data_IF_658847554951
#
_entry.id   IF_658847554951
#
_cell.length_a   1.000
_cell.length_b   1.000
_cell.length_c   1.000
_cell.angle_alpha   90.00
_cell.angle_beta   90.00
_cell.angle_gamma   90.00
#
_symmetry.space_group_name_H-M   'P 1'
#
loop_
_entity.id
_entity.type
_entity.pdbx_description
1 polymer ?
#
# COMPACT_ATOMS: atom_id res chain seq x y z
N UNK A 1 -31.01 49.51 -1.94
CA UNK A 1 -29.71 48.18 -1.62
C UNK A 1 -29.91 47.66 -0.05
N UNK A 2 -30.73 46.38 -0.84
CA UNK A 2 -30.94 45.65 1.04
C UNK A 2 -30.27 44.45 0.42
N UNK A 3 -28.97 44.03 1.38
CA UNK A 3 -28.00 43.16 1.32
C UNK A 3 -28.86 41.75 2.22
N UNK A 4 -28.86 40.62 1.44
CA UNK A 4 -29.10 39.40 1.48
C UNK A 4 -28.45 38.73 2.08
N UNK A 5 -28.11 38.68 3.09
CA UNK A 5 -27.73 37.22 4.13
C UNK A 5 -27.90 35.84 4.43
N UNK A 6 -26.90 35.23 3.25
CA UNK A 6 -27.32 33.77 2.96
C UNK A 6 -26.06 32.50 3.85
N UNK A 7 -27.04 31.87 4.99
CA UNK A 7 -26.03 31.06 5.59
C UNK A 7 -25.34 29.92 5.19
N UNK A 8 -23.85 30.36 4.95
CA UNK A 8 -22.88 29.46 5.09
C UNK A 8 -23.12 28.10 5.57
N UNK A 9 -23.85 27.30 5.28
CA UNK A 9 -24.23 25.61 5.74
C UNK A 9 -22.81 24.86 6.00
N UNK A 10 -22.16 24.97 6.74
CA UNK A 10 -20.54 24.02 7.05
C UNK A 10 -21.62 22.74 6.69
N UNK A 11 -21.60 21.85 5.57
CA UNK A 11 -21.70 20.52 5.28
C UNK A 11 -20.55 19.76 6.14
N UNK A 12 -20.42 19.25 7.24
CA UNK A 12 -19.77 18.94 8.09
C UNK A 12 -19.12 17.55 7.05
N UNK A 13 -18.12 16.61 7.42
CA UNK A 13 -18.13 15.36 6.63
C UNK A 13 -19.34 14.29 7.60
N UNK A 14 -20.05 13.39 6.39
CA UNK A 14 -21.02 12.19 7.08
C UNK A 14 -19.87 11.16 7.46
N UNK A 15 -18.69 11.28 8.06
CA UNK A 15 -17.90 10.36 8.46
C UNK A 15 -17.12 10.74 9.85
N UNK A 16 -17.39 9.81 10.84
CA UNK A 16 -16.16 10.02 12.44
C UNK A 16 -14.83 8.90 12.00
N UNK A 17 -13.75 10.12 11.72
CA UNK A 17 -12.26 9.21 12.01
C UNK A 17 -12.04 8.83 12.97
N UNK A 18 -12.11 7.53 13.55
CA UNK A 18 -11.67 7.34 15.02
C UNK A 18 -9.71 7.30 15.07
N UNK A 19 -9.73 8.44 16.20
CA UNK A 19 -8.26 8.38 16.37
C UNK A 19 -7.36 7.05 16.79
N UNK A 20 -6.52 6.89 16.33
CA UNK A 20 -5.73 6.02 16.32
C UNK A 20 -5.47 5.67 17.69
N UNK A 21 -6.38 4.29 17.74
CA UNK A 21 -6.13 3.47 19.00
C UNK A 21 -5.55 1.81 17.96
N UNK A 22 -4.65 1.32 18.46
CA UNK A 22 -3.57 0.26 18.01
C UNK A 22 -4.17 -0.31 16.57
N UNK A 23 -2.88 -0.82 15.74
CA UNK A 23 -2.92 -1.65 14.51
C UNK A 23 -3.45 -2.28 14.44
N UNK A 24 -4.22 -3.45 15.68
CA UNK A 24 -4.10 -4.75 15.83
C UNK A 24 -5.76 -5.11 15.53
N UNK A 25 -6.53 -3.98 15.78
CA UNK A 25 -8.53 -4.36 15.63
C UNK A 25 -8.48 -4.31 13.67
N UNK A 26 -7.21 -3.76 13.16
CA UNK A 26 -7.51 -3.05 11.98
C UNK A 26 -7.87 -4.76 11.25
N UNK A 27 -7.44 -5.49 11.16
CA UNK A 27 -7.94 -7.24 10.73
C UNK A 27 -9.34 -7.77 11.44
N UNK A 28 -10.12 -7.33 12.02
CA UNK A 28 -11.05 -7.89 12.91
C UNK A 28 -12.31 -7.03 12.37
N UNK A 29 -12.04 -6.07 12.00
CA UNK A 29 -12.99 -4.47 11.63
C UNK A 29 -13.30 -4.57 10.12
N UNK A 30 -12.26 -5.11 8.83
CA UNK A 30 -12.63 -5.41 7.72
C UNK A 30 -12.99 -6.59 7.87
N UNK A 31 -12.46 -7.86 8.61
CA UNK A 31 -13.08 -9.50 7.73
C UNK A 31 -15.23 -9.06 8.08
N UNK A 32 -15.26 -8.44 9.66
CA UNK A 32 -16.60 -8.03 9.52
C UNK A 32 -17.47 -6.72 8.91
N UNK A 33 -16.68 -6.10 8.90
CA UNK A 33 -17.33 -5.53 7.40
C UNK A 33 -17.48 -6.14 5.89
N UNK A 34 -16.12 -6.99 6.02
CA UNK A 34 -16.31 -7.74 4.48
C UNK A 34 -17.66 -8.52 4.42
N UNK A 35 -17.78 -9.17 5.57
CA UNK A 35 -19.06 -9.98 5.71
C UNK A 35 -20.53 -9.21 6.04
N UNK A 36 -20.26 -8.39 6.69
CA UNK A 36 -21.65 -7.12 6.36
C UNK A 36 -21.80 -6.28 5.43
N UNK A 37 -20.90 -6.18 4.54
CA UNK A 37 -21.12 -5.61 3.39
C UNK A 37 -21.72 -5.95 2.34
N UNK A 38 -21.87 -7.12 1.98
CA UNK A 38 -22.64 -7.86 1.05
C UNK A 38 -23.24 -9.31 1.61
N UNK A 39 -24.54 -9.31 0.53
CA UNK A 39 -25.85 -10.53 1.13
C UNK A 39 -24.42 -12.09 1.19
N UNK A 40 -24.35 -12.62 1.84
CA UNK A 40 -23.82 -13.84 1.83
C UNK A 40 -24.44 -15.12 0.65
N UNK A 41 -23.40 -15.64 0.63
CA UNK A 41 -23.17 -16.23 -0.24
C UNK A 41 -24.48 -17.28 -0.46
N UNK A 42 -24.99 -18.16 0.88
CA UNK A 42 -26.69 -18.47 1.20
C UNK A 42 -27.32 -17.55 1.21
N UNK A 43 -27.38 -16.17 1.63
CA UNK A 43 -28.43 -15.23 1.26
C UNK A 43 -28.80 -15.32 0.00
N UNK A 44 -27.84 -15.09 -0.89
CA UNK A 44 -27.83 -14.70 -2.41
C UNK A 44 -28.69 -15.62 -2.58
N UNK A 45 -28.82 -17.41 -2.54
CA UNK A 45 -28.95 -18.30 -2.99
C UNK A 45 -30.36 -18.67 -2.98
N UNK A 46 -30.87 -18.27 -1.23
CA UNK A 46 -31.70 -18.11 -0.57
C UNK A 46 -33.16 -16.67 -1.63
N UNK A 47 -32.25 -15.77 -1.78
CA UNK A 47 -33.11 -14.60 -2.47
C UNK A 47 -33.65 -15.17 -3.87
N UNK A 48 -32.35 -15.81 -4.63
CA UNK A 48 -32.36 -16.09 -6.05
C UNK A 48 -33.98 -17.59 -6.01
N UNK A 49 -33.52 -18.39 -4.66
CA UNK A 49 -34.28 -19.29 -4.78
C UNK A 49 -36.20 -18.60 -4.84
N UNK A 50 -36.29 -17.74 -3.88
CA UNK A 50 -37.54 -17.10 -3.47
C UNK A 50 -37.83 -16.27 -4.67
N UNK A 51 -37.34 -15.89 -5.44
CA UNK A 51 -37.31 -15.06 -6.88
C UNK A 51 -38.18 -16.56 -7.89
N UNK A 52 -37.41 -16.93 -7.63
CA UNK A 52 -37.29 -18.63 -8.56
C UNK A 52 -38.98 -18.79 -8.36
N UNK A 53 -39.19 -19.07 -6.91
CA UNK A 53 -40.74 -19.35 -6.72
C UNK A 53 -41.41 -18.65 -6.82
N UNK A 54 -41.67 -17.35 -6.61
CA UNK A 54 -42.86 -16.24 -7.07
C UNK A 54 -42.46 -15.98 -8.69
N UNK A 55 -41.50 -16.15 -9.37
CA UNK A 55 -41.73 -16.20 -11.36
C UNK A 55 -42.73 -17.70 -11.48
N UNK A 56 -42.41 -19.05 -10.55
CA UNK A 56 -43.23 -19.85 -10.53
C UNK A 56 -44.30 -19.65 -10.57
N UNK A 57 -45.00 -19.23 -9.04
CA UNK A 57 -45.84 -18.67 -9.14
C UNK A 57 -46.87 -17.99 -9.39
N UNK A 58 -46.13 -16.65 -9.89
CA UNK A 58 -46.76 -16.07 -11.05
C UNK A 58 -47.78 -16.49 -12.55
N UNK A 59 -46.88 -17.46 -12.79
CA UNK A 59 -47.48 -18.58 -13.93
C UNK A 59 -48.83 -19.55 -13.55
N UNK A 60 -49.68 -18.96 -13.52
CA UNK A 60 -51.25 -19.94 -13.75
C UNK A 60 -50.93 -21.10 -14.30
N UNK A 61 -51.33 -21.77 -13.28
CA UNK A 61 -51.47 -23.41 -13.24
C UNK A 61 -52.61 -23.97 -14.72
N UNK A 62 -52.43 -24.44 -15.54
CA UNK A 62 -53.91 -24.38 -16.92
C UNK A 62 -55.07 -25.37 -16.46
N UNK A 63 -55.46 -25.75 -15.34
CA UNK A 63 -56.38 -25.85 -14.38
C UNK A 63 -56.88 -24.81 -14.39
N UNK A 64 -56.16 -23.51 -13.93
CA UNK A 64 -57.12 -22.20 -13.01
C UNK A 64 -57.70 -21.01 -14.33
N UNK A 65 -57.12 -22.20 -15.82
CA UNK A 65 -57.31 -20.67 -16.89
C UNK A 65 -58.71 -21.48 -17.93
N UNK A 66 -59.32 -20.50 -18.68
CA UNK A 66 -60.50 -20.59 -19.16
C UNK A 66 -60.08 -21.57 -20.62
N UNK A 67 -60.79 -22.39 -21.68
CA UNK A 67 -59.84 -22.42 -22.23
C UNK A 67 -59.98 -21.88 -23.34
N UNK A 68 -61.33 -20.68 -23.80
CA UNK A 68 -60.90 -19.57 -24.17
C UNK A 68 -59.48 -18.88 -23.77
N UNK A 69 -58.99 -18.69 -23.15
CA UNK A 69 -58.22 -17.60 -22.61
C UNK A 69 -56.67 -18.02 -22.67
N UNK A 70 -56.89 -19.28 -22.77
CA UNK A 70 -55.43 -20.02 -23.05
C UNK A 70 -54.12 -19.77 -24.21
N UNK A 71 -55.17 -19.30 -25.27
CA UNK A 71 -54.61 -18.68 -26.48
C UNK A 71 -53.41 -17.06 -26.20
N UNK A 72 -54.49 -16.68 -25.59
CA UNK A 72 -53.93 -15.16 -25.11
C UNK A 72 -53.06 -15.33 -24.11
N UNK A 73 -53.27 -16.31 -22.78
CA UNK A 73 -52.21 -16.24 -22.44
C UNK A 73 -50.45 -17.08 -22.76
N UNK A 74 -51.13 -18.04 -23.81
CA UNK A 74 -49.65 -18.30 -24.59
C UNK A 74 -48.78 -17.31 -25.34
N UNK A 75 -49.09 -16.69 -25.58
CA UNK A 75 -48.61 -15.63 -26.84
C UNK A 75 -48.30 -13.93 -25.54
N UNK A 76 -48.53 -13.97 -24.34
CA UNK A 76 -48.29 -12.94 -23.47
C UNK A 76 -47.00 -13.45 -22.89
N UNK A 77 -46.86 -14.95 -22.55
CA UNK A 77 -45.43 -15.63 -22.01
C UNK A 77 -44.55 -15.81 -23.10
N UNK A 78 -44.97 -16.08 -24.30
CA UNK A 78 -43.97 -15.98 -25.41
C UNK A 78 -43.61 -14.61 -25.48
N UNK A 79 -44.30 -13.26 -25.78
CA UNK A 79 -43.47 -12.32 -25.58
C UNK A 79 -42.44 -11.96 -24.79
N UNK A 80 -42.89 -12.42 -23.31
CA UNK A 80 -42.14 -12.37 -22.09
C UNK A 80 -41.06 -12.93 -22.20
N UNK A 81 -41.10 -13.84 -22.40
CA UNK A 81 -39.80 -15.00 -23.09
C UNK A 81 -39.06 -14.09 -23.91
N UNK A 82 -38.93 -13.89 -25.21
CA UNK A 82 -38.27 -12.83 -25.69
C UNK A 82 -37.76 -11.23 -25.55
N UNK A 83 -38.49 -10.93 -24.57
CA UNK A 83 -38.21 -9.75 -23.16
C UNK A 83 -36.74 -10.73 -23.02
N UNK A 84 -37.29 -10.82 -22.05
CA UNK A 84 -36.17 -11.57 -21.06
C UNK A 84 -34.85 -12.61 -21.96
N UNK A 85 -35.01 -12.77 -22.97
CA UNK A 85 -33.58 -13.63 -24.05
C UNK A 85 -33.47 -12.30 -23.94
N UNK A 86 -33.54 -10.77 -24.77
CA UNK A 86 -33.02 -9.83 -24.70
C UNK A 86 -32.27 -9.56 -23.58
N UNK A 87 -32.96 -8.80 -22.55
CA UNK A 87 -32.26 -8.93 -21.47
C UNK A 87 -31.40 -9.41 -21.09
N UNK A 88 -31.06 -10.83 -20.91
CA UNK A 88 -30.68 -11.70 -20.90
C UNK A 88 -28.88 -11.27 -21.22
N UNK A 89 -28.79 -11.06 -22.79
CA UNK A 89 -27.62 -11.11 -23.85
C UNK A 89 -27.20 -9.99 -23.50
N UNK A 90 -27.86 -8.42 -23.11
CA UNK A 90 -27.18 -7.27 -22.73
C UNK A 90 -26.88 -7.85 -21.40
N UNK A 91 -27.35 -8.11 -20.39
CA UNK A 91 -26.61 -8.34 -19.09
C UNK A 91 -25.50 -9.32 -19.70
N UNK A 92 -25.60 -10.14 -20.10
CA UNK A 92 -24.27 -11.02 -20.66
C UNK A 92 -23.53 -10.36 -21.06
N UNK A 93 -23.46 -9.61 -22.17
CA UNK A 93 -22.47 -8.29 -22.62
C UNK A 93 -21.70 -7.67 -21.49
N UNK A 94 -22.20 -6.79 -20.78
CA UNK A 94 -22.37 -5.80 -19.87
C UNK A 94 -21.60 -6.91 -18.62
N UNK A 95 -21.92 -7.97 -18.47
CA UNK A 95 -20.78 -8.98 -17.59
C UNK A 95 -19.52 -8.97 -18.09
N UNK A 96 -19.61 -9.62 -19.47
CA UNK A 96 -17.95 -9.83 -20.19
C UNK A 96 -17.34 -8.63 -20.27
N UNK A 97 -17.78 -7.52 -20.53
CA UNK A 97 -17.52 -6.18 -20.15
C UNK A 97 -16.74 -5.76 -18.84
N UNK A 98 -17.25 -5.93 -18.23
CA UNK A 98 -16.85 -5.56 -16.58
C UNK A 98 -15.78 -6.96 -16.08
N UNK A 99 -16.06 -8.20 -16.56
CA UNK A 99 -14.97 -9.02 -16.51
C UNK A 99 -13.72 -8.74 -17.11
N UNK A 100 -13.84 -8.29 -18.09
CA UNK A 100 -12.71 -7.72 -19.30
C UNK A 100 -11.71 -6.67 -18.19
N UNK A 101 -12.71 -5.33 -18.02
CA UNK A 101 -12.37 -4.26 -17.08
C UNK A 101 -11.42 -4.48 -15.76
N UNK A 102 -11.93 -5.46 -15.00
CA UNK A 102 -11.48 -6.08 -13.76
C UNK A 102 -10.18 -6.97 -14.26
N UNK A 103 -10.21 -7.49 -15.13
CA UNK A 103 -9.02 -8.51 -15.42
C UNK A 103 -7.53 -7.21 -16.06
N UNK A 104 -7.84 -6.41 -16.59
CA UNK A 104 -7.06 -5.51 -17.34
C UNK A 104 -6.91 -4.80 -15.90
N UNK A 105 -7.37 -4.45 -15.04
CA UNK A 105 -7.09 -3.79 -13.98
C UNK A 105 -6.27 -4.24 -12.88
N UNK A 106 -6.72 -5.57 -12.79
CA UNK A 106 -5.78 -6.26 -11.86
C UNK A 106 -3.96 -6.52 -12.62
N UNK A 107 -3.96 -6.71 -13.80
CA UNK A 107 -2.78 -7.05 -14.74
C UNK A 107 -2.13 -5.56 -14.46
N UNK A 108 -2.78 -4.35 -14.69
CA UNK A 108 -2.23 -2.97 -14.74
C UNK A 108 -1.47 -3.04 -13.03
N UNK A 109 -2.46 -3.37 -12.27
CA UNK A 109 -1.95 -3.09 -10.57
C UNK A 109 -0.58 -4.69 -10.85
N UNK A 110 -0.98 -5.96 -10.83
CA UNK A 110 0.81 -6.35 -10.73
C UNK A 110 1.57 -5.55 -11.26
N UNK A 111 1.74 -5.21 -12.24
CA UNK A 111 2.76 -4.35 -13.13
C UNK A 111 3.11 -3.16 -12.46
N UNK A 112 2.23 -2.64 -11.87
CA UNK A 112 2.37 -1.11 -11.08
C UNK A 112 3.30 -2.20 -9.96
N UNK A 113 3.14 -2.77 -8.75
CA UNK A 113 3.58 -3.60 -8.23
C UNK A 113 5.19 -3.69 -8.20
N UNK A 114 5.22 -5.11 -9.32
CA UNK A 114 6.06 -5.01 -9.84
C UNK A 114 7.30 -3.89 -9.93
N UNK A 115 6.83 -2.82 -10.76
CA UNK A 115 7.48 -1.86 -11.08
C UNK A 115 8.22 -1.42 -9.93
N UNK A 116 7.11 -0.76 -8.55
CA UNK A 116 7.72 -0.30 -7.68
C UNK A 116 8.66 -1.13 -6.84
N UNK A 117 8.66 -2.57 -6.70
CA UNK A 117 9.41 -3.54 -6.01
C UNK A 117 10.72 -3.06 -7.14
N UNK A 118 10.81 -3.15 -8.20
CA UNK A 118 11.67 -2.87 -9.12
C UNK A 118 12.70 -1.73 -8.26
N UNK A 119 12.31 -0.71 -8.33
CA UNK A 119 12.51 1.00 -7.92
C UNK A 119 13.10 0.74 -6.35
N UNK A 120 12.43 -0.13 -5.75
CA UNK A 120 12.66 -0.31 -4.53
C UNK A 120 14.23 -1.17 -3.89
N UNK A 121 14.66 -1.98 -5.00
CA UNK A 121 15.51 -2.62 -5.52
C UNK A 121 15.26 -4.18 -5.10
N UNK A 122 13.84 -4.62 -4.83
CA UNK A 122 13.41 -5.67 -4.09
C UNK A 122 13.12 -6.71 -5.10
N UNK A 123 13.65 -7.72 -5.20
CA UNK A 123 12.95 -8.69 -6.05
C UNK A 123 11.78 -8.30 -6.43
N UNK A 124 10.97 -8.69 -7.19
CA UNK A 124 10.11 -8.52 -8.28
C UNK A 124 9.16 -10.36 -7.21
N UNK A 125 10.09 -11.12 -7.63
CA UNK A 125 9.46 -12.39 -7.31
C UNK A 125 9.60 -12.49 -5.76
N UNK A 126 10.01 -12.14 -4.75
CA UNK A 126 9.50 -11.82 -3.41
C UNK A 126 8.52 -10.88 -2.86
N UNK A 127 8.80 -9.92 -4.14
CA UNK A 127 7.58 -8.93 -3.42
C UNK A 127 6.17 -8.91 -3.63
N UNK A 128 5.77 -10.12 -4.77
CA UNK A 128 4.76 -10.62 -5.16
C UNK A 128 3.66 -12.28 -4.50
N UNK A 129 4.79 -12.81 -3.93
CA UNK A 129 4.16 -14.04 -3.41
C UNK A 129 4.90 -14.44 -2.20
N UNK A 130 5.81 -13.69 -1.28
CA UNK A 130 5.93 -14.06 -0.37
C UNK A 130 5.12 -13.80 0.80
N UNK A 131 5.22 -15.09 2.21
CA UNK A 131 4.12 -14.81 3.30
C UNK A 131 5.32 -13.62 4.14
N UNK A 132 6.24 -13.70 3.84
CA UNK A 132 7.17 -12.84 4.87
C UNK A 132 7.72 -11.89 3.97
N UNK A 133 7.89 -10.60 4.73
CA UNK A 133 8.77 -9.29 4.37
C UNK A 133 9.40 -9.59 3.18
N UNK A 134 10.15 -8.38 1.97
CA UNK A 134 11.31 -9.34 0.97
C UNK A 134 12.25 -8.87 2.04
N UNK A 135 13.28 -9.53 1.50
CA UNK A 135 15.10 -9.38 1.85
C UNK A 135 15.40 -8.08 1.37
N UNK A 136 15.94 -7.71 2.58
CA UNK A 136 16.40 -6.00 2.58
C UNK A 136 18.05 -6.72 2.05
N UNK A 137 18.71 -6.13 1.35
CA UNK A 137 20.38 -6.18 0.79
C UNK A 137 20.65 -5.15 2.26
N UNK A 138 21.15 -5.65 3.04
CA UNK A 138 22.24 -4.73 3.92
C UNK A 138 23.69 -4.90 3.57
N UNK A 139 24.26 -4.74 2.34
CA UNK A 139 25.16 -5.12 1.97
C UNK A 139 25.29 -4.06 0.73
N UNK A 140 26.15 -3.03 0.64
CA UNK A 140 26.30 -2.07 -0.30
C UNK A 140 27.25 -2.91 -1.49
N UNK A 141 26.81 -2.52 -2.75
CA UNK A 141 27.67 -3.32 -3.40
C UNK A 141 29.35 -2.63 -3.32
N UNK A 142 29.47 -1.25 -2.91
CA UNK A 142 30.76 -0.58 -2.92
C UNK A 142 31.06 -0.71 -1.46
N UNK A 143 30.19 -2.04 -0.41
CA UNK A 143 31.27 -2.30 0.89
C UNK A 143 32.28 -3.24 0.48
N UNK A 144 32.30 -4.20 -0.83
CA UNK A 144 33.40 -4.64 -1.23
C UNK A 144 34.65 -4.54 -2.33
N UNK A 145 34.74 -3.08 -2.44
CA UNK A 145 35.25 -2.40 -3.58
C UNK A 145 36.59 -2.28 -2.30
N UNK A 146 37.33 -3.26 -2.58
CA UNK A 146 39.52 -3.09 -2.09
C UNK A 146 39.99 -1.94 -2.64
N UNK A 147 39.77 -0.96 -1.31
CA UNK A 147 40.86 0.10 -1.68
C UNK A 147 42.17 -0.15 -1.90
N UNK A 148 42.20 0.64 -3.39
CA UNK A 148 43.45 0.60 -3.97
C UNK A 148 44.13 1.97 -3.93
N UNK A 149 44.07 2.75 -2.33
CA UNK A 149 44.89 3.55 -2.31
C UNK A 149 46.25 3.07 -1.20
N UNK A 150 47.47 3.37 -1.12
CA UNK A 150 47.98 2.85 -0.57
C UNK A 150 48.06 3.35 1.37
N UNK A 151 48.84 2.75 1.79
CA UNK A 151 48.58 3.22 3.68
C UNK A 151 48.52 3.94 4.25
N UNK A 152 49.71 5.17 3.31
CA UNK A 152 49.54 6.75 3.75
C UNK A 152 48.33 7.33 3.54
N UNK A 153 48.07 7.12 2.31
CA UNK A 153 46.48 7.66 1.46
C UNK A 153 45.37 6.88 2.26
N UNK A 154 45.65 5.69 3.07
CA UNK A 154 44.42 5.15 3.45
C UNK A 154 43.94 6.22 5.02
N UNK A 155 45.86 6.00 5.72
CA UNK A 155 45.93 6.69 6.97
C UNK A 155 45.28 8.26 6.97
N UNK A 156 45.63 9.11 6.49
CA UNK A 156 45.33 10.34 5.83
C UNK A 156 43.95 10.71 6.03
N UNK A 157 43.23 10.12 5.45
CA UNK A 157 41.56 9.91 5.35
C UNK A 157 41.25 10.02 7.16
N UNK A 158 41.84 9.59 7.87
CA UNK A 158 41.46 9.69 9.51
C UNK A 158 41.95 10.60 10.02
N UNK A 159 43.54 10.95 9.46
CA UNK A 159 44.36 11.94 10.09
C UNK A 159 43.90 13.76 10.08
N UNK A 160 43.20 14.15 9.21
CA UNK A 160 42.62 15.40 9.07
C UNK A 160 41.01 15.48 9.33
N UNK A 161 40.53 16.23 9.45
CA UNK A 161 39.27 16.99 10.06
C UNK A 161 38.54 16.96 8.21
N UNK A 162 39.47 17.40 7.47
CA UNK A 162 39.28 17.59 6.26
C UNK A 162 39.90 16.96 5.00
N UNK A 163 40.01 15.53 5.72
CA UNK A 163 39.89 14.29 5.08
C UNK A 163 39.72 14.56 3.21
N UNK A 164 39.78 13.94 2.13
CA UNK A 164 39.59 14.46 0.92
C UNK A 164 38.64 13.17 1.09
N UNK A 165 37.23 13.24 -0.20
CA UNK A 165 36.19 12.41 -0.57
C UNK A 165 36.53 11.16 -0.78
N UNK A 166 36.01 9.95 0.53
CA UNK A 166 36.07 8.97 -0.53
C UNK A 166 35.92 8.66 -1.63
N UNK A 167 35.30 9.14 -2.37
CA UNK A 167 34.28 8.89 -3.71
C UNK A 167 34.40 10.12 -4.79
N UNK A 168 34.77 10.50 -5.87
CA UNK A 168 34.88 11.38 -6.43
C UNK A 168 33.83 12.71 -6.22
N UNK A 169 33.53 13.83 -5.89
CA UNK A 169 32.40 14.82 -5.82
C UNK A 169 31.61 14.28 -4.89
N UNK A 170 31.86 13.80 -3.98
CA UNK A 170 30.89 13.59 -2.51
C UNK A 170 31.76 14.20 -1.19
N UNK A 171 31.19 15.12 -0.41
CA UNK A 171 31.85 15.66 0.70
C UNK A 171 32.59 14.68 1.88
N UNK A 172 33.43 14.48 2.02
CA UNK A 172 34.10 13.84 2.89
C UNK A 172 33.28 13.75 4.62
N UNK A 173 32.83 12.40 5.01
CA UNK A 173 32.08 12.31 6.56
C UNK A 173 32.86 13.21 7.16
N UNK A 174 32.29 13.57 8.22
CA UNK A 174 33.04 14.27 9.12
C UNK A 174 34.23 13.40 10.24
N UNK A 175 34.87 13.25 10.58
CA UNK A 175 35.55 12.80 11.33
C UNK A 175 34.68 12.30 12.71
N UNK A 176 34.40 10.75 12.61
CA UNK A 176 33.61 10.88 14.19
C UNK A 176 34.16 10.87 15.38
N UNK A 177 35.94 11.09 15.34
CA UNK A 177 36.85 10.71 16.50
C UNK A 177 37.45 11.81 16.23
N UNK A 178 37.63 12.94 17.71
CA UNK A 178 38.63 13.60 18.03
C UNK A 178 40.04 13.54 18.16
N UNK A 179 41.00 13.33 17.34
CA UNK A 179 42.51 12.40 17.66
C UNK A 179 43.22 12.95 19.51
N UNK A 180 42.16 12.81 20.08
CA UNK A 180 42.70 12.88 21.49
C UNK A 180 44.49 12.03 21.89
N UNK A 181 45.35 13.08 21.70
CA UNK A 181 46.54 12.24 21.65
C UNK A 181 46.99 12.32 23.15
N UNK A 182 47.23 11.06 23.90
CA UNK A 182 47.07 10.48 25.57
C UNK A 182 48.39 11.31 25.53
N UNK A 183 48.32 12.39 26.44
CA UNK A 183 49.99 12.95 26.99
C UNK A 183 50.46 11.86 27.75
N UNK A 184 51.89 11.53 28.07
CA UNK A 184 52.41 10.41 28.66
C UNK A 184 52.91 11.40 29.85
N UNK A 185 52.52 10.70 30.88
CA UNK A 185 52.88 11.08 32.51
C UNK A 185 54.39 12.09 32.62
N UNK A 186 55.02 11.79 31.71
CA UNK A 186 56.15 12.98 31.50
C UNK A 186 56.01 14.17 30.81
N UNK A 187 54.89 14.11 29.92
CA UNK A 187 54.89 15.47 29.46
C UNK A 187 54.08 16.42 30.15
N UNK A 188 53.05 15.64 31.06
CA UNK A 188 52.57 16.33 31.45
C UNK A 188 53.26 16.76 32.95
N UNK A 189 54.26 16.21 33.56
CA UNK A 189 54.94 16.52 34.86
C UNK A 189 55.55 17.47 34.02
N UNK A 190 56.13 17.41 32.99
CA UNK A 190 57.07 18.96 32.37
C UNK A 190 56.40 19.81 31.63
N UNK A 191 55.36 19.64 31.62
CA UNK A 191 54.44 21.53 31.50
C UNK A 191 53.98 21.71 33.08
N UNK A 192 53.92 20.78 34.04
CA UNK A 192 53.57 21.24 35.39
C UNK A 192 54.70 21.93 36.12
N UNK A 193 56.09 21.32 35.66
CA UNK A 193 56.83 21.91 36.54
C UNK A 193 57.46 23.35 35.64
N UNK A 194 57.26 23.26 34.06
CA UNK A 194 57.41 24.34 33.93
C UNK A 194 56.81 25.53 33.88
N UNK A 195 55.19 25.35 34.38
CA UNK A 195 54.32 26.42 34.89
C UNK A 195 54.49 26.71 36.09
N UNK A 196 54.78 26.00 37.28
CA UNK A 196 55.48 26.31 38.37
C UNK A 196 56.33 26.86 38.37
N UNK A 197 57.58 26.74 37.48
CA UNK A 197 58.83 27.70 37.22
C UNK A 197 58.25 29.12 36.83
N UNK A 198 56.40 28.94 35.89
CA UNK A 198 56.79 30.62 35.16
C UNK A 198 56.12 31.26 36.45
N UNK A 199 55.44 30.57 37.61
CA UNK A 199 54.38 31.23 38.56
C UNK A 199 55.60 31.36 39.97
N UNK A 200 56.54 31.03 39.89
CA UNK A 200 57.84 31.25 40.79
C UNK A 200 58.65 32.73 40.16
N UNK A 201 58.17 33.10 39.08
CA UNK A 201 59.11 34.41 38.72
C UNK A 201 58.00 35.43 38.32
N UNK A 202 56.72 35.27 38.46
CA UNK A 202 55.64 36.57 38.79
C UNK A 202 55.57 36.67 40.25
#
# INVERSE_FOLDING_TARGET
MMGGSFPSGQGGRNFTIPTKTEKNDKFGNIVQAKQEMGMTKEQQEETKKAFMIGVKNGILTSSSILPADLKAKIKELHQRICKLETDKYDLEKRHERQEYDLKELNERSRQVARNAALKKGIDPTDAGDSRHPPKVQVFSKYDRQIDRRNFGERRAVYENKNAYPCFPGIAPPPALYEKVIAKYAHEIQEEEDADDMEEEYE
#
